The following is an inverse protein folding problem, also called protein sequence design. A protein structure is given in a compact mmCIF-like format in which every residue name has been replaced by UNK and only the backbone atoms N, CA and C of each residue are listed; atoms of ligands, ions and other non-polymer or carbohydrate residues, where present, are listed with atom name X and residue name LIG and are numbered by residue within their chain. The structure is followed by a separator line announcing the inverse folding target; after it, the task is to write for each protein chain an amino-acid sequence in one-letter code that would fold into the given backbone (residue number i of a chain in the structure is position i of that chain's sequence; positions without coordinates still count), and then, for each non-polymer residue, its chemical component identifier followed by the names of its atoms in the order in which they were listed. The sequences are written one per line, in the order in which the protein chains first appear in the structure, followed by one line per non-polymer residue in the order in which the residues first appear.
data_IF_166472320705
#
_entry.id   IF_166472320705
#
_cell.length_a   1.000
_cell.length_b   1.000
_cell.length_c   1.000
_cell.angle_alpha   90.00
_cell.angle_beta   90.00
_cell.angle_gamma   90.00
#
_symmetry.space_group_name_H-M   'P 1'
#
loop_
_entity.id
_entity.type
_entity.pdbx_description
1 polymer ?
#
# COMPACT_ATOMS: atom_id res chain seq x y z
N UNK A 1 10.75 10.60 11.73
CA UNK A 1 9.43 10.37 12.60
C UNK A 1 9.39 9.50 13.49
N UNK A 2 8.76 9.82 14.94
CA UNK A 2 8.63 8.87 16.07
C UNK A 2 7.12 8.39 15.84
N UNK A 3 6.43 6.83 15.41
CA UNK A 3 5.07 6.85 15.49
C UNK A 3 4.99 5.39 16.06
N UNK A 4 3.85 4.81 16.12
CA UNK A 4 3.13 3.64 16.66
C UNK A 4 2.83 2.75 15.22
N UNK A 5 3.49 1.55 15.19
CA UNK A 5 2.43 0.23 14.11
C UNK A 5 1.49 0.29 14.91
N UNK A 6 0.14 0.07 13.96
CA UNK A 6 -0.91 0.08 14.39
C UNK A 6 -2.10 -1.42 13.79
N UNK A 7 -2.32 -2.08 14.40
CA UNK A 7 -3.33 -2.87 13.36
C UNK A 7 -4.75 -2.91 14.17
N UNK A 8 -5.09 -1.65 12.80
CA UNK A 8 -6.88 -1.51 13.06
C UNK A 8 -6.59 -0.27 14.36
N UNK A 9 -7.36 -1.03 15.29
CA UNK A 9 -7.60 0.22 16.44
C UNK A 9 -5.99 -0.28 17.85
N UNK A 10 -5.84 -1.80 17.47
CA UNK A 10 -4.33 -2.22 18.02
C UNK A 10 -3.23 -2.05 17.75
N UNK A 11 -2.68 -0.96 19.18
CA UNK A 11 -1.10 -0.39 19.10
C UNK A 11 -0.46 -1.91 19.11
N UNK A 12 0.51 -1.79 17.98
CA UNK A 12 1.48 -2.94 18.33
C UNK A 12 2.96 -2.76 18.98
N UNK A 13 3.59 -1.61 18.57
CA UNK A 13 5.55 -1.63 18.79
C UNK A 13 4.98 -0.10 18.48
N UNK A 14 6.25 0.64 19.32
CA UNK A 14 6.69 1.82 18.82
C UNK A 14 7.58 1.68 18.03
N UNK A 15 7.86 3.08 17.17
CA UNK A 15 9.20 2.88 16.39
C UNK A 15 9.24 4.20 15.76
N UNK A 16 10.57 4.42 15.54
CA UNK A 16 11.06 5.79 14.99
C UNK A 16 11.20 4.86 13.46
N UNK A 17 10.94 5.88 12.46
CA UNK A 17 11.12 6.04 11.03
C UNK A 17 11.95 6.84 10.26
N UNK A 18 12.98 6.64 9.54
CA UNK A 18 13.64 7.85 9.22
C UNK A 18 12.89 8.35 7.83
N UNK A 19 12.77 10.06 7.38
CA UNK A 19 11.91 10.11 6.64
C UNK A 19 11.99 9.83 5.26
N UNK A 20 13.56 10.13 5.47
CA UNK A 20 14.46 10.48 3.95
C UNK A 20 14.21 9.00 3.10
N UNK A 21 14.05 8.19 3.85
CA UNK A 21 14.22 6.70 3.44
C UNK A 21 13.46 5.27 3.66
N UNK A 22 12.21 6.33 4.37
CA UNK A 22 10.79 5.22 5.25
C UNK A 22 11.65 3.90 6.09
N UNK A 23 12.62 3.88 6.08
CA UNK A 23 13.28 2.48 7.23
C UNK A 23 12.97 3.04 8.46
N UNK A 24 13.09 2.09 9.17
CA UNK A 24 12.90 1.90 10.49
C UNK A 24 14.23 1.77 11.87
N UNK A 25 14.12 2.58 11.90
CA UNK A 25 15.83 3.03 12.56
C UNK A 25 16.04 2.10 13.89
N UNK A 26 14.82 2.30 15.01
CA UNK A 26 14.72 1.87 16.24
C UNK A 26 13.16 1.49 16.41
N UNK A 27 13.20 0.26 17.01
CA UNK A 27 12.12 -0.15 18.13
C UNK A 27 11.93 0.00 19.50
N UNK A 28 10.85 0.77 19.74
CA UNK A 28 10.70 1.23 21.16
C UNK A 28 9.62 0.35 21.80
N UNK A 29 8.90 0.90 22.85
CA UNK A 29 7.73 0.20 23.58
C UNK A 29 7.19 -0.85 22.36
N UNK A 30 6.68 -2.05 23.06
CA UNK A 30 5.78 -3.40 22.79
C UNK A 30 4.67 -3.39 23.06
N UNK A 31 3.90 -2.91 22.81
CA UNK A 31 2.18 -2.67 23.48
C UNK A 31 1.66 -4.44 23.20
N UNK A 32 1.98 -5.00 22.12
CA UNK A 32 0.92 -6.28 21.61
C UNK A 32 1.66 -7.10 20.70
N UNK A 33 3.23 -8.00 21.48
CA UNK A 33 3.43 -8.92 20.45
C UNK A 33 2.68 -9.39 19.33
N UNK A 34 1.21 -10.16 20.06
CA UNK A 34 0.92 -11.24 19.06
C UNK A 34 -0.03 -10.51 17.85
N UNK A 35 0.46 -9.15 17.86
CA UNK A 35 -0.66 -8.17 16.93
C UNK A 35 0.62 -8.04 15.43
N UNK A 36 1.55 -8.44 15.72
CA UNK A 36 2.97 -8.22 14.78
C UNK A 36 2.87 -9.03 13.69
N UNK A 37 3.36 -7.88 12.31
CA UNK A 37 2.72 -8.66 11.10
C UNK A 37 3.76 -10.08 11.41
N UNK A 38 2.82 -10.94 10.15
CA UNK A 38 3.35 -12.24 10.38
C UNK A 38 4.88 -12.73 9.55
N UNK A 39 6.17 -13.43 9.84
CA UNK A 39 6.80 -13.36 9.43
C UNK A 39 8.07 -12.49 10.40
N UNK A 40 8.21 -11.81 11.22
CA UNK A 40 9.04 -11.06 12.43
C UNK A 40 9.33 -12.05 13.18
N UNK A 41 10.68 -12.09 13.30
CA UNK A 41 11.64 -13.27 13.69
C UNK A 41 11.15 -12.40 15.65
N UNK A 42 10.94 -13.18 16.67
CA UNK A 42 10.96 -12.88 17.68
C UNK A 42 12.15 -13.74 18.66
N UNK A 43 13.21 -13.28 19.45
CA UNK A 43 14.41 -13.34 20.17
C UNK A 43 14.14 -12.60 21.65
N UNK A 44 14.18 -13.32 22.66
CA UNK A 44 14.11 -13.14 23.66
C UNK A 44 13.06 -11.91 24.39
N UNK A 45 11.75 -12.18 23.55
CA UNK A 45 10.61 -11.58 23.51
C UNK A 45 10.73 -10.07 22.82
N UNK A 46 11.68 -9.78 22.36
CA UNK A 46 11.72 -8.61 21.26
C UNK A 46 11.63 -9.27 19.74
N UNK A 47 11.06 -8.28 19.10
CA UNK A 47 10.86 -8.06 17.59
C UNK A 47 12.09 -8.03 17.21
N UNK A 48 12.81 -8.72 15.79
CA UNK A 48 13.86 -7.92 14.81
C UNK A 48 13.22 -7.10 14.44
N UNK A 49 14.08 -6.22 14.44
CA UNK A 49 14.08 -5.03 13.57
C UNK A 49 14.09 -5.33 12.09
N UNK A 50 15.04 -6.02 11.63
CA UNK A 50 15.48 -6.18 10.38
C UNK A 50 14.49 -7.03 9.71
N UNK A 51 13.73 -8.06 10.07
CA UNK A 51 12.02 -8.20 9.79
C UNK A 51 11.49 -7.48 9.83
N UNK A 52 10.85 -6.75 10.70
CA UNK A 52 9.87 -5.83 10.44
C UNK A 52 10.32 -4.61 9.55
N UNK A 53 11.46 -3.68 9.40
CA UNK A 53 11.60 -2.96 8.84
C UNK A 53 11.95 -3.43 7.07
N UNK A 54 11.99 -4.90 6.85
CA UNK A 54 11.73 -5.75 5.32
C UNK A 54 10.20 -5.98 5.06
N UNK A 55 9.62 -6.35 6.18
CA UNK A 55 8.53 -6.58 5.83
C UNK A 55 7.60 -4.91 5.42
N UNK A 56 8.45 -3.84 6.17
CA UNK A 56 6.97 -2.50 6.09
C UNK A 56 7.54 -2.42 4.87
N UNK A 57 8.53 -1.92 4.24
CA UNK A 57 9.35 -1.43 3.17
C UNK A 57 8.55 -2.40 1.92
N UNK A 58 8.74 -3.54 2.42
CA UNK A 58 8.22 -4.46 1.09
C UNK A 58 6.45 -4.12 0.64
N UNK A 59 5.72 -3.43 1.52
CA UNK A 59 4.38 -2.84 1.74
C UNK A 59 4.79 -1.86 -0.26
N UNK A 60 5.62 -1.10 -0.03
CA UNK A 60 5.94 -0.19 -0.97
C UNK A 60 5.52 -0.66 -2.98
N UNK A 61 4.99 0.01 -3.31
CA UNK A 61 4.94 -0.44 -4.60
C UNK A 61 6.34 -1.19 -5.41
N UNK A 62 6.24 -1.77 -5.69
CA UNK A 62 7.56 -2.70 -6.26
C UNK A 62 8.39 -1.43 -7.43
N UNK A 63 9.51 -1.69 -7.71
CA UNK A 63 10.40 -0.40 -8.17
C UNK A 63 10.63 -1.23 -9.37
N UNK A 64 10.43 -2.23 -9.70
CA UNK A 64 10.09 -3.26 -11.01
C UNK A 64 8.17 -2.84 -11.50
N UNK A 65 7.57 -1.96 -11.33
CA UNK A 65 6.65 -2.25 -11.87
C UNK A 65 6.70 -1.47 -13.16
N UNK A 66 5.75 -2.16 -14.05
CA UNK A 66 5.74 -1.05 -15.44
C UNK A 66 5.39 0.42 -14.96
N UNK A 67 5.99 1.36 -15.59
CA UNK A 67 5.77 2.54 -15.90
C UNK A 67 6.29 3.57 -14.50
N UNK A 68 7.05 2.79 -13.08
CA UNK A 68 6.85 3.41 -12.06
C UNK A 68 7.95 4.78 -12.30
N UNK A 69 8.98 4.94 -12.70
CA UNK A 69 10.04 5.85 -12.78
C UNK A 69 8.98 7.00 -13.05
N UNK A 70 8.45 7.06 -14.48
CA UNK A 70 7.54 8.29 -15.15
C UNK A 70 6.41 8.50 -14.12
N UNK A 71 6.01 7.80 -13.50
CA UNK A 71 5.23 8.17 -12.27
C UNK A 71 5.20 8.39 -11.10
N UNK A 72 6.54 8.04 -10.39
CA UNK A 72 7.45 8.47 -9.50
C UNK A 72 8.34 10.34 -10.01
N UNK A 73 8.67 10.83 -10.93
CA UNK A 73 8.90 11.74 -11.62
C UNK A 73 7.31 12.91 -11.64
N UNK A 74 6.55 12.23 -12.17
CA UNK A 74 5.02 12.73 -11.75
C UNK A 74 5.07 13.12 -10.67
N UNK A 75 5.15 12.05 -9.55
CA UNK A 75 4.25 12.74 -8.28
C UNK A 75 5.36 13.16 -7.22
N UNK A 76 6.91 13.52 -8.15
CA UNK A 76 7.75 14.80 -7.42
C UNK A 76 8.69 13.48 -5.87
N UNK A 77 8.54 12.10 -6.09
CA UNK A 77 8.84 11.68 -5.13
C UNK A 77 10.25 10.62 -5.70
N UNK A 78 11.24 10.90 -4.87
CA UNK A 78 12.55 10.13 -5.18
C UNK A 78 12.53 8.28 -5.29
N UNK A 79 11.69 7.97 -4.79
CA UNK A 79 11.55 6.51 -4.61
C UNK A 79 10.01 6.11 -4.05
N UNK A 80 9.60 4.68 -4.11
CA UNK A 80 8.58 4.37 -4.20
C UNK A 80 8.38 3.97 -2.21
N UNK A 81 9.76 3.82 -1.46
CA UNK A 81 9.62 3.71 -0.07
C UNK A 81 9.03 4.88 0.75
N UNK A 82 9.06 5.91 -0.04
CA UNK A 82 8.99 7.20 0.17
C UNK A 82 7.01 7.45 0.59
N UNK A 83 6.77 6.88 -0.58
CA UNK A 83 5.10 6.69 -0.32
C UNK A 83 4.67 6.09 0.61
N UNK A 84 5.04 5.12 1.75
CA UNK A 84 4.68 4.18 2.78
C UNK A 84 3.85 5.25 3.18
N UNK A 85 5.31 6.43 4.23
CA UNK A 85 4.85 7.29 5.19
C UNK A 85 3.90 8.53 4.60
N UNK A 86 3.52 8.72 3.01
CA UNK A 86 2.54 9.15 2.91
C UNK A 86 1.71 9.32 3.00
N UNK A 87 1.08 7.90 3.08
CA UNK A 87 -0.21 7.70 2.91
C UNK A 87 -0.52 6.40 4.75
N UNK A 88 0.49 6.62 5.65
CA UNK A 88 0.59 6.26 6.87
C UNK A 88 0.72 5.10 6.75
N UNK A 89 1.46 4.23 5.90
CA UNK A 89 1.42 2.61 5.08
C UNK A 89 -0.20 2.11 5.25
N UNK A 90 -1.06 2.55 4.89
CA UNK A 90 -2.36 2.39 4.59
C UNK A 90 -2.46 1.33 3.20
N UNK A 91 -3.24 0.56 3.50
CA UNK A 91 -3.28 -0.37 2.37
C UNK A 91 -5.41 -0.70 2.26
N UNK A 92 -5.65 -1.35 1.41
CA UNK A 92 -6.70 -2.57 0.87
C UNK A 92 -6.37 -3.76 0.78
N UNK A 93 -5.34 -4.20 1.04
CA UNK A 93 -4.86 -5.51 1.53
C UNK A 93 -4.58 -6.09 2.76
N UNK A 94 -4.04 -5.20 3.69
CA UNK A 94 -4.07 -5.72 5.13
C UNK A 94 -4.90 -4.68 5.72
N UNK A 95 -4.77 -4.53 7.19
CA UNK A 95 -5.28 -3.25 7.94
C UNK A 95 -4.15 -2.88 9.16
N UNK A 96 -2.59 -2.85 8.71
CA UNK A 96 -1.61 -2.03 9.35
C UNK A 96 -1.48 -1.17 8.71
N UNK A 97 -0.50 0.00 9.86
CA UNK A 97 -0.43 1.70 9.74
C UNK A 97 0.23 2.00 10.68
N UNK A 98 1.01 2.94 9.97
CA UNK A 98 1.60 3.82 11.38
C UNK A 98 0.74 5.33 11.38
N UNK A 99 0.84 5.16 12.99
CA UNK A 99 0.58 6.69 13.77
C UNK A 99 1.39 7.67 14.15
N UNK A 100 1.42 8.40 13.57
CA UNK A 100 2.59 9.93 14.14
C UNK A 100 1.81 9.68 15.95
N UNK A 101 3.34 9.76 16.23
CA UNK A 101 2.90 10.26 17.85
C UNK A 101 2.82 11.95 18.40
N UNK A 102 3.00 12.70 16.98
CA UNK A 102 2.71 14.01 17.56
C UNK A 102 1.68 14.54 17.08
N UNK A 103 1.20 13.81 16.09
CA UNK A 103 -0.52 13.99 15.40
C UNK A 103 -1.27 12.53 15.21
N UNK A 104 -1.57 11.93 16.24
CA UNK A 104 -2.37 10.55 16.15
C UNK A 104 -3.60 11.01 15.83
N UNK A 105 -4.02 10.00 14.90
CA UNK A 105 -5.27 9.56 13.90
C UNK A 105 -5.92 8.84 14.70
N UNK A 106 -7.03 8.47 14.30
CA UNK A 106 -8.27 6.96 14.16
C UNK A 106 -8.42 6.46 13.15
N UNK A 107 -8.47 5.44 13.36
CA UNK A 107 -8.17 4.70 12.42
C UNK A 107 -9.86 4.68 11.26
N UNK A 108 -10.85 4.82 12.04
CA UNK A 108 -11.99 5.08 11.16
C UNK A 108 -11.98 6.32 10.47
N UNK A 109 -11.09 7.35 10.78
CA UNK A 109 -11.26 8.62 9.89
C UNK A 109 -10.23 8.55 8.57
N UNK A 110 -9.66 7.77 8.79
CA UNK A 110 -8.53 7.25 7.49
C UNK A 110 -8.32 6.37 7.04
N UNK A 111 -8.79 5.13 7.34
CA UNK A 111 -8.70 3.42 6.45
C UNK A 111 -9.57 3.63 5.10
N UNK A 112 -9.08 3.43 4.07
CA UNK A 112 -9.16 3.36 3.01
C UNK A 112 -10.40 2.43 2.58
N UNK A 113 -10.66 1.22 3.71
CA UNK A 113 -11.98 0.66 3.38
C UNK A 113 -13.15 1.15 3.49
N UNK A 114 -13.49 2.51 4.24
CA UNK A 114 -14.71 3.01 5.01
C UNK A 114 -14.31 4.44 3.91
N UNK A 115 -13.17 5.18 3.77
CA UNK A 115 -12.51 6.67 3.39
C UNK A 115 -12.62 6.72 1.59
N UNK A 116 -12.70 8.01 1.38
CA UNK A 116 -12.25 8.22 0.01
C UNK A 116 -10.62 8.36 0.36
N UNK A 117 -10.51 7.97 -0.80
CA UNK A 117 -8.88 8.43 -1.00
C UNK A 117 -8.58 8.76 -2.25
N UNK A 118 -7.23 9.94 -2.15
CA UNK A 118 -6.96 10.10 -4.19
C UNK A 118 -6.28 9.35 -4.83
N UNK A 119 -7.14 9.45 -5.51
CA UNK A 119 -7.11 9.04 -7.44
C UNK A 119 -5.32 9.46 -8.14
N UNK A 120 -4.75 10.32 -7.44
CA UNK A 120 -3.78 10.56 -8.18
C UNK A 120 -2.52 9.97 -8.62
N UNK A 121 -2.53 9.09 -7.73
CA UNK A 121 -0.62 8.45 -7.37
C UNK A 121 -1.19 6.99 -8.66
N UNK A 122 -2.46 6.90 -8.29
CA UNK A 122 -3.35 5.94 -9.69
C UNK A 122 -3.03 6.60 -10.94
N UNK A 123 -3.29 7.68 -11.16
CA UNK A 123 -3.45 8.31 -12.59
C UNK A 123 -2.02 8.05 -12.95
N UNK A 124 -0.81 8.94 -11.80
CA UNK A 124 0.12 9.06 -12.28
C UNK A 124 0.87 7.44 -12.50
N UNK A 125 0.43 6.36 -12.10
CA UNK A 125 0.91 5.01 -12.56
C UNK A 125 0.03 5.09 -13.94
N UNK A 126 -1.01 5.68 -14.44
CA UNK A 126 -1.56 5.20 -15.97
C UNK A 126 -0.67 6.20 -16.94
N UNK A 127 -0.10 7.05 -16.37
CA UNK A 127 0.84 8.32 -17.48
C UNK A 127 -0.45 9.50 -17.10
N UNK A 128 -1.35 9.51 -16.59
CA UNK A 128 -2.19 11.05 -16.27
C UNK A 128 -1.35 11.66 -15.41
N UNK A 129 -1.74 13.42 -15.64
CA UNK A 129 -1.23 14.25 -14.80
C UNK A 129 -2.26 14.43 -14.44
N UNK A 130 -2.25 14.68 -12.84
CA UNK A 130 -2.89 15.11 -11.90
C UNK A 130 -3.52 16.51 -12.58
N UNK A 131 -4.76 17.22 -12.46
CA UNK A 131 -4.73 18.18 -12.76
C UNK A 131 -4.43 19.60 -11.35
N UNK A 132 -4.35 18.96 -10.35
CA UNK A 132 -4.24 19.90 -9.66
C UNK A 132 -2.78 20.32 -9.11
N UNK A 133 -2.77 21.38 -8.57
CA UNK A 133 -1.79 22.61 -8.25
C UNK A 133 -0.55 21.36 -7.07
N UNK A 134 -1.58 21.13 -6.44
CA UNK A 134 -0.85 19.98 -5.19
C UNK A 134 -1.79 18.54 -4.96
N UNK A 135 -0.35 17.66 -5.11
CA UNK A 135 -0.51 16.36 -5.56
C UNK A 135 -0.92 15.54 -4.34
N UNK A 136 -2.31 15.18 -4.17
CA UNK A 136 -2.38 14.10 -2.92
C UNK A 136 -2.11 12.77 -2.93
N UNK A 137 -1.00 12.77 -1.83
CA UNK A 137 -0.26 11.38 -2.26
C UNK A 137 -0.73 10.14 -1.35
N UNK A 138 -2.11 10.47 -1.19
CA UNK A 138 -2.89 10.02 0.42
C UNK A 138 -3.82 8.96 -0.85
N UNK A 139 -3.03 7.39 -0.87
CA UNK A 139 -3.76 6.60 -2.06
C UNK A 139 -3.16 5.26 -1.58
N UNK A 140 -4.26 4.12 -1.15
CA UNK A 140 -3.81 2.42 -1.18
C UNK A 140 -2.89 2.66 -2.55
N UNK A 141 -2.76 3.25 -3.54
CA UNK A 141 -1.95 2.69 -4.64
C UNK A 141 -0.18 2.49 -4.24
N UNK A 142 -0.03 3.68 -3.59
CA UNK A 142 1.06 3.45 -2.87
C UNK A 142 1.42 2.21 -2.04
N UNK A 143 0.69 1.26 -2.07
CA UNK A 143 0.84 -0.02 -1.11
C UNK A 143 0.17 -1.35 -1.79
N UNK A 144 -0.07 -1.40 -3.22
CA UNK A 144 -0.46 -2.21 -4.34
C UNK A 144 0.87 -2.91 -4.78
N UNK A 145 0.98 -4.27 -4.67
CA UNK A 145 2.11 -5.06 -5.10
C UNK A 145 2.12 -5.36 -6.41
N UNK A 146 2.85 -5.93 -7.18
CA UNK A 146 2.79 -6.82 -8.43
C UNK A 146 3.29 -5.41 -9.47
N UNK A 147 4.00 -6.82 -10.89
CA UNK A 147 4.59 -5.84 -11.73
C UNK A 147 3.57 -5.06 -12.78
N UNK A 148 2.77 -5.56 -12.95
CA UNK A 148 1.72 -5.06 -13.98
C UNK A 148 0.77 -3.58 -13.23
N UNK A 149 0.99 -2.46 -14.29
CA UNK A 149 0.10 -1.57 -13.96
C UNK A 149 -1.23 -1.69 -13.56
N UNK A 150 -1.55 -0.87 -12.39
CA UNK A 150 -2.97 -1.09 -11.87
C UNK A 150 -2.81 0.03 -10.68
N UNK A 151 -4.22 0.13 -10.75
CA UNK A 151 -4.97 1.56 -9.48
C UNK A 151 -6.26 0.80 -9.11
N UNK A 152 -6.12 1.48 -7.83
CA UNK A 152 -7.38 1.49 -7.03
C UNK A 152 -8.71 2.71 -7.79
N UNK A 153 -9.74 2.15 -7.59
CA UNK A 153 -10.80 3.07 -8.23
C UNK A 153 -12.35 2.81 -7.18
N UNK A 154 -13.19 4.09 -6.94
CA UNK A 154 -14.26 3.18 -6.22
C UNK A 154 -15.32 3.43 -6.98
N UNK A 155 -16.03 2.61 -8.00
CA UNK A 155 -17.24 2.34 -9.04
C UNK A 155 -18.31 1.57 -7.88
N UNK A 156 -19.28 2.85 -7.94
CA UNK A 156 -20.37 3.04 -7.49
C UNK A 156 -20.61 2.19 -5.78
N UNK A 157 -19.55 3.04 -5.39
CA UNK A 157 -19.43 2.72 -3.71
C UNK A 157 -18.49 1.25 -3.63
N UNK A 158 -18.01 0.55 -4.27
CA UNK A 158 -16.73 -0.43 -4.59
C UNK A 158 -15.64 -0.04 -4.71
N UNK A 159 -14.81 -0.99 -3.93
CA UNK A 159 -13.28 -0.90 -4.37
C UNK A 159 -13.05 -1.69 -5.81
N UNK A 160 -12.68 -1.19 -6.52
CA UNK A 160 -11.95 -1.58 -7.12
C UNK A 160 -10.37 -1.90 -7.91
N UNK A 161 -9.96 -2.75 -8.47
CA UNK A 161 -8.72 -2.53 -8.54
C UNK A 161 -8.66 -3.10 -10.33
N UNK A 162 -8.44 -1.46 -11.16
CA UNK A 162 -8.25 -1.33 -12.30
C UNK A 162 -6.96 -2.29 -12.79
N UNK A 163 -6.58 -3.04 -13.38
CA UNK A 163 -5.56 -3.41 -14.15
C UNK A 163 -5.06 -3.13 -15.48
N UNK A 164 -4.07 -2.51 -16.03
CA UNK A 164 -3.83 -2.52 -17.17
C UNK A 164 -2.71 -3.69 -17.64
N UNK A 165 -2.53 -3.65 -19.16
CA UNK A 165 -1.91 -4.82 -19.63
C UNK A 165 -0.64 -4.72 -20.59
N UNK A 166 0.59 -5.00 -21.37
CA UNK A 166 1.91 -4.74 -21.35
C UNK A 166 1.73 -4.56 -23.14
N UNK A 167 1.94 -3.88 -23.26
CA UNK A 167 2.22 -3.25 -24.82
C UNK A 167 3.19 -4.62 -25.70
N UNK A 168 2.91 -4.50 -26.87
CA UNK A 168 1.77 -4.13 -27.56
C UNK A 168 0.25 -4.76 -27.73
N UNK A 169 -0.05 -5.97 -27.01
CA UNK A 169 -1.24 -6.23 -27.50
C UNK A 169 -2.24 -5.89 -25.94
N UNK A 170 -1.59 -5.96 -24.78
CA UNK A 170 -2.40 -5.73 -24.02
C UNK A 170 -3.30 -7.01 -23.75
N UNK A 171 -3.20 -7.94 -23.68
CA UNK A 171 -3.73 -8.88 -23.58
C UNK A 171 -3.92 -9.84 -21.98
N UNK A 172 -2.88 -8.98 -20.83
CA UNK A 172 -2.75 -10.01 -19.56
C UNK A 172 -4.72 -9.41 -18.94
N UNK A 173 -5.47 -8.16 -18.85
CA UNK A 173 -6.54 -7.97 -18.41
C UNK A 173 -7.58 -9.04 -19.06
N UNK A 174 -7.52 -8.71 -20.31
CA UNK A 174 -8.20 -9.88 -21.63
C UNK A 174 -8.28 -11.42 -21.12
N UNK A 175 -7.25 -12.03 -20.80
CA UNK A 175 -7.04 -13.12 -20.30
C UNK A 175 -7.31 -13.42 -18.73
N UNK A 176 -7.36 -12.24 -17.46
CA UNK A 176 -8.04 -12.50 -16.52
C UNK A 176 -9.80 -12.73 -16.49
N UNK A 177 -10.29 -11.69 -17.85
CA UNK A 177 -11.68 -11.95 -17.90
C UNK A 177 -11.99 -12.83 -18.71
N UNK A 178 -11.03 -13.81 -19.86
CA UNK A 178 -11.08 -15.12 -20.35
C UNK A 178 -11.24 -16.11 -19.01
N UNK A 179 -10.13 -16.13 -18.21
CA UNK A 179 -9.91 -17.27 -16.85
C UNK A 179 -11.29 -16.84 -15.87
N UNK A 180 -11.57 -15.81 -15.73
CA UNK A 180 -12.92 -15.63 -14.80
C UNK A 180 -14.23 -16.33 -15.21
N UNK A 181 -14.59 -15.90 -16.69
CA UNK A 181 -15.61 -16.90 -17.15
C UNK A 181 -15.30 -18.39 -17.08
N UNK A 182 -14.41 -18.58 -17.22
CA UNK A 182 -14.04 -20.46 -17.22
C UNK A 182 -14.78 -20.73 -15.65
N UNK A 183 -13.98 -19.85 -14.68
CA UNK A 183 -13.69 -19.95 -13.32
C UNK A 183 -15.51 -20.04 -12.89
N UNK A 184 -16.13 -19.53 -13.35
CA UNK A 184 -17.52 -19.21 -13.03
C UNK A 184 -18.38 -20.28 -13.80
N UNK A 185 -17.81 -21.15 -15.02
CA UNK A 185 -18.62 -22.07 -15.53
C UNK A 185 -18.26 -23.49 -14.79
N UNK A 186 -16.69 -23.46 -14.32
CA UNK A 186 -16.51 -24.39 -13.26
C UNK A 186 -17.07 -24.53 -12.04
N UNK A 187 -17.89 -23.34 -11.49
CA UNK A 187 -18.14 -23.62 -10.24
C UNK A 187 -17.17 -22.71 -9.22
N UNK A 188 -16.04 -22.90 -9.59
CA UNK A 188 -14.74 -22.51 -8.88
C UNK A 188 -14.65 -20.97 -8.09
N UNK A 189 -14.68 -20.94 -6.89
CA UNK A 189 -14.91 -19.26 -6.14
C UNK A 189 -13.68 -18.22 -6.66
N UNK A 190 -14.38 -17.28 -7.70
CA UNK A 190 -13.43 -16.29 -8.30
C UNK A 190 -13.64 -14.80 -8.22
N UNK A 191 -12.73 -13.65 -8.20
CA UNK A 191 -13.60 -12.31 -8.58
C UNK A 191 -13.42 -12.32 -9.49
N UNK A 192 -14.78 -11.56 -9.32
CA UNK A 192 -15.62 -10.99 -10.68
C UNK A 192 -15.19 -9.45 -11.09
N UNK A 193 -14.91 -9.60 -12.60
CA UNK A 193 -14.39 -8.34 -13.18
C UNK A 193 -15.12 -8.22 -14.04
#
# INVERSE_FOLDING_TARGET
MLCTLMHKRIPVIQMTIDDGTSSIISIGHIYDISHLPIGIGISDGKPDRRDLNHWWLSRSIPASRSGIREALELLQVPHTQLLLTKCFGLSLSDQYWINPNDHPLEWEKINFFENPFSEDVGNALFGIIPEETEIDLLSPDNTSDGWLKKKWYVINGKHCLMKGGSNPYQQEPLNEEIASHIMKRLHIPHTYY
#
